data_IF_594293014212
#
_entry.id   IF_594293014212
#
_cell.length_a   1.000
_cell.length_b   1.000
_cell.length_c   1.000
_cell.angle_alpha   90.00
_cell.angle_beta   90.00
_cell.angle_gamma   90.00
#
_symmetry.space_group_name_H-M   'P 1'
#
loop_
_entity.id
_entity.type
_entity.pdbx_description
1 polymer ?
#
# COMPACT_ATOMS: atom_id res chain seq x y z
N UNK A 1 -49.68 8.56 -30.71
CA UNK A 1 -48.76 8.66 -30.83
C UNK A 1 -48.80 8.36 -29.03
N UNK A 2 -48.29 7.26 -28.43
CA UNK A 2 -48.16 6.48 -26.99
C UNK A 2 -47.42 5.89 -27.27
N UNK A 3 -45.63 5.22 -26.51
CA UNK A 3 -44.79 4.53 -26.53
C UNK A 3 -45.22 4.47 -24.90
N UNK A 4 -45.37 2.88 -24.65
CA UNK A 4 -45.28 2.27 -22.95
C UNK A 4 -43.69 1.77 -23.17
N UNK A 5 -42.92 2.28 -22.10
CA UNK A 5 -41.82 2.50 -22.05
C UNK A 5 -41.53 1.43 -21.19
N UNK A 6 -40.31 0.31 -21.29
CA UNK A 6 -40.19 -0.92 -20.29
C UNK A 6 -39.67 -0.27 -19.11
N UNK A 7 -40.33 -0.89 -17.90
CA UNK A 7 -39.68 -0.50 -16.28
C UNK A 7 -38.60 -1.44 -16.18
N UNK A 8 -37.10 -1.33 -15.83
CA UNK A 8 -36.35 -1.89 -15.64
C UNK A 8 -36.27 -2.39 -14.77
N UNK A 9 -35.61 -3.43 -14.25
CA UNK A 9 -34.94 -4.54 -13.24
C UNK A 9 -33.37 -3.96 -12.79
N UNK A 10 -33.83 -2.87 -11.61
CA UNK A 10 -33.07 -2.57 -10.94
C UNK A 10 -32.45 -3.54 -9.73
N UNK A 11 -31.49 -4.11 -9.79
CA UNK A 11 -30.90 -4.98 -8.95
C UNK A 11 -30.57 -4.10 -7.48
N UNK A 12 -30.99 -4.25 -6.31
CA UNK A 12 -30.39 -3.67 -5.16
C UNK A 12 -29.12 -4.05 -5.28
N UNK A 13 -28.00 -2.93 -4.33
CA UNK A 13 -27.17 -3.23 -4.17
C UNK A 13 -26.85 -3.82 -2.62
N UNK A 14 -26.13 -4.92 -2.88
CA UNK A 14 -25.81 -5.48 -1.77
C UNK A 14 -25.01 -5.12 -0.39
N UNK A 15 -25.68 -4.99 1.30
CA UNK A 15 -24.99 -3.89 1.99
C UNK A 15 -23.15 -4.37 2.23
N UNK A 16 -22.76 -3.74 2.10
CA UNK A 16 -21.04 -4.07 2.77
C UNK A 16 -21.18 -4.17 3.79
N UNK A 17 -20.47 -5.24 4.34
CA UNK A 17 -20.11 -5.80 5.76
C UNK A 17 -19.11 -4.56 6.57
N UNK A 18 -20.03 -4.83 7.96
CA UNK A 18 -19.37 -4.02 8.03
C UNK A 18 -17.89 -3.83 8.90
N UNK A 19 -17.25 -2.47 8.37
CA UNK A 19 -15.54 -1.98 8.37
C UNK A 19 -15.56 -2.53 10.13
N UNK A 20 -14.77 -3.63 10.34
CA UNK A 20 -13.57 -3.65 11.43
C UNK A 20 -13.04 -2.38 11.63
N UNK A 21 -13.22 -1.96 13.43
CA UNK A 21 -12.76 -0.65 13.94
C UNK A 21 -10.97 -0.98 13.31
N UNK A 22 -10.64 0.11 11.98
CA UNK A 22 -9.41 0.34 11.74
C UNK A 22 -8.31 0.99 12.99
N UNK A 23 -7.45 -0.02 13.43
CA UNK A 23 -6.49 0.41 14.30
C UNK A 23 -6.02 2.06 13.73
N UNK A 24 -6.32 3.20 14.14
CA UNK A 24 -6.11 4.52 14.27
C UNK A 24 -5.05 4.89 13.15
N UNK A 25 -5.84 5.38 11.24
CA UNK A 25 -5.53 5.37 10.18
C UNK A 25 -4.12 6.28 10.62
N UNK A 26 -3.11 5.98 10.47
CA UNK A 26 -2.04 6.94 10.60
C UNK A 26 -1.81 7.90 9.05
N UNK A 27 -1.84 7.74 8.55
CA UNK A 27 -1.59 8.95 6.97
C UNK A 27 -2.93 8.02 5.68
N UNK A 28 -3.58 9.19 5.43
CA UNK A 28 -4.78 9.56 4.95
C UNK A 28 -4.23 10.17 3.21
N UNK A 29 -2.84 8.95 2.81
CA UNK A 29 -2.47 9.38 1.21
C UNK A 29 -2.24 8.17 0.79
N UNK A 30 -2.46 8.05 -0.34
CA UNK A 30 -2.59 7.10 -1.45
C UNK A 30 -0.89 7.19 -1.82
N UNK A 31 -1.44 5.84 -2.94
CA UNK A 31 0.30 5.55 -3.39
C UNK A 31 0.64 7.24 -4.40
N UNK A 32 -0.11 7.42 -5.03
CA UNK A 32 -0.24 8.89 -6.35
C UNK A 32 0.08 10.22 -5.67
N UNK A 33 -0.57 10.24 -4.46
CA UNK A 33 0.29 11.20 -3.62
C UNK A 33 1.26 11.46 -2.60
N UNK A 34 1.60 10.11 -2.74
CA UNK A 34 2.88 10.31 -2.28
C UNK A 34 4.50 10.22 -2.99
N UNK A 35 4.85 11.91 -2.77
CA UNK A 35 6.41 12.11 -3.41
C UNK A 35 7.78 11.30 -3.17
N UNK A 36 7.56 10.72 -1.98
CA UNK A 36 8.59 9.78 -1.88
C UNK A 36 8.19 8.58 -2.50
N UNK A 37 6.74 8.06 -2.49
CA UNK A 37 6.63 6.63 -3.16
C UNK A 37 6.75 6.97 -4.99
N UNK A 38 6.57 8.12 -5.16
CA UNK A 38 6.55 8.36 -7.12
C UNK A 38 7.97 8.44 -7.08
N UNK A 39 8.80 9.04 -6.63
CA UNK A 39 10.29 9.55 -6.41
C UNK A 39 11.16 7.89 -6.78
N UNK A 40 10.73 6.56 -5.76
CA UNK A 40 11.24 5.48 -6.03
C UNK A 40 11.05 4.62 -7.28
N UNK A 41 12.41 4.08 -7.98
CA UNK A 41 12.20 3.56 -9.04
C UNK A 41 11.04 1.83 -8.90
N UNK A 42 10.23 1.81 -9.93
CA UNK A 42 9.74 0.62 -9.88
C UNK A 42 10.89 -0.49 -9.74
N UNK A 43 10.00 -1.75 -8.78
CA UNK A 43 11.13 -2.92 -9.14
C UNK A 43 9.88 -4.14 -8.96
N UNK A 44 10.51 -5.20 -9.10
CA UNK A 44 9.69 -6.64 -9.49
C UNK A 44 8.41 -6.63 -8.37
N UNK A 45 7.33 -7.06 -8.87
CA UNK A 45 5.85 -7.52 -7.87
C UNK A 45 5.12 -6.32 -6.79
N UNK A 46 5.25 -5.39 -7.87
CA UNK A 46 4.95 -3.96 -7.00
C UNK A 46 6.04 -3.54 -5.87
N UNK A 47 6.72 -3.92 -6.16
CA UNK A 47 8.21 -3.22 -5.18
C UNK A 47 8.71 -1.79 -5.66
N UNK A 48 9.00 -1.29 -5.04
CA UNK A 48 10.03 -0.16 -5.48
C UNK A 48 11.50 0.24 -4.71
N UNK A 49 12.49 0.30 -5.40
CA UNK A 49 13.85 0.69 -4.93
C UNK A 49 14.34 1.86 -5.28
N UNK A 50 15.61 2.25 -4.21
CA UNK A 50 15.94 3.40 -4.60
C UNK A 50 17.58 3.57 -5.16
N UNK A 51 17.78 1.67 -5.64
CA UNK A 51 19.04 1.68 -6.51
C UNK A 51 20.04 1.39 -5.27
N UNK A 52 20.13 2.00 -4.15
CA UNK A 52 21.23 1.69 -3.14
C UNK A 52 21.47 0.65 -1.92
N UNK A 53 20.42 -0.28 -2.47
CA UNK A 53 19.94 -1.62 -1.69
C UNK A 53 19.21 -1.06 -0.61
N UNK A 54 18.00 -0.49 -0.72
CA UNK A 54 16.37 -0.34 -0.14
C UNK A 54 15.52 -0.82 -0.80
N UNK A 55 15.13 -1.52 -0.21
CA UNK A 55 13.27 -2.18 -0.96
C UNK A 55 12.53 -1.48 -0.22
N UNK A 56 11.12 -1.49 -1.03
CA UNK A 56 10.11 -0.54 -0.51
C UNK A 56 8.87 -1.03 -1.10
N UNK A 57 7.85 -1.54 -0.08
CA UNK A 57 6.48 -1.94 -0.41
C UNK A 57 5.42 -0.95 0.14
N UNK A 58 4.37 -0.83 -0.65
CA UNK A 58 2.91 0.06 0.00
C UNK A 58 2.36 -0.77 0.48
N UNK A 59 2.18 -0.60 1.69
CA UNK A 59 0.75 -1.26 2.70
C UNK A 59 -0.10 -0.40 2.56
N UNK A 60 -1.24 -0.92 1.78
CA UNK A 60 -2.68 -0.83 1.51
C UNK A 60 -3.60 -0.82 2.73
N UNK A 61 -2.72 -1.75 4.06
CA UNK A 61 -3.82 -2.14 5.02
C UNK A 61 -3.41 -0.51 6.27
N UNK A 62 -2.10 -0.10 6.09
CA UNK A 62 -1.99 0.96 7.02
C UNK A 62 -1.67 2.15 6.40
N UNK A 63 -1.91 2.40 4.72
CA UNK A 63 -1.74 3.56 3.59
C UNK A 63 -0.16 4.17 4.23
N UNK A 64 0.86 2.95 4.34
CA UNK A 64 2.66 4.05 4.98
C UNK A 64 2.90 2.77 3.71
N UNK A 65 4.46 2.87 4.01
CA UNK A 65 5.27 2.35 3.11
C UNK A 65 6.47 1.29 4.11
N UNK A 66 6.43 0.10 3.94
CA UNK A 66 7.29 -0.64 4.65
C UNK A 66 8.53 -0.57 4.00
N UNK A 67 9.88 -0.15 4.64
CA UNK A 67 11.05 -0.10 4.47
C UNK A 67 11.85 -1.50 4.69
N UNK A 68 12.51 -2.33 3.72
CA UNK A 68 13.31 -3.05 3.70
C UNK A 68 14.94 -2.60 3.14
N UNK A 69 15.89 -3.38 3.76
CA UNK A 69 17.52 -2.97 3.66
C UNK A 69 17.68 -4.82 3.12
N UNK A 70 18.54 -4.81 1.64
CA UNK A 70 19.05 -5.94 1.51
C UNK A 70 20.15 -6.24 2.09
N UNK A 71 20.58 -7.50 2.74
CA UNK A 71 21.79 -8.19 3.19
C UNK A 71 22.24 -9.60 2.91
N UNK A 72 23.17 -9.54 1.97
CA UNK A 72 23.35 -11.26 0.65
C UNK A 72 21.59 -11.14 0.15
N UNK A 73 21.53 -12.24 0.37
CA UNK A 73 20.12 -13.14 -0.08
C UNK A 73 18.90 -12.90 0.58
N UNK A 74 19.23 -11.96 1.64
CA UNK A 74 17.82 -11.49 2.77
C UNK A 74 17.46 -10.33 2.86
N UNK A 75 15.83 -9.92 2.63
CA UNK A 75 15.75 -8.45 2.98
C UNK A 75 15.45 -8.40 4.18
N UNK A 76 16.02 -7.54 5.18
CA UNK A 76 15.65 -6.98 6.56
C UNK A 76 14.80 -5.68 6.41
N UNK A 77 14.13 -6.34 7.25
CA UNK A 77 12.62 -5.01 7.47
C UNK A 77 13.45 -3.99 8.68
N UNK A 78 13.13 -2.71 8.14
CA UNK A 78 13.31 -1.71 8.89
C UNK A 78 13.06 -0.66 9.92
N UNK A 79 11.62 -0.77 9.16
CA UNK A 79 10.32 0.01 9.41
C UNK A 79 9.49 0.40 8.45
N UNK A 80 8.49 1.28 8.86
CA UNK A 80 7.46 1.57 8.30
C UNK A 80 7.82 3.20 8.23
N UNK A 81 7.69 4.12 6.71
CA UNK A 81 8.48 5.30 6.51
C UNK A 81 6.92 6.00 6.25
N UNK A 82 6.73 7.02 6.53
CA UNK A 82 5.60 7.76 6.41
C UNK A 82 5.53 8.50 5.08
N UNK A 83 4.72 7.82 4.13
CA UNK A 83 4.46 8.09 2.68
C UNK A 83 4.04 10.04 2.43
N UNK A 84 4.10 10.78 3.10
CA UNK A 84 3.95 12.01 3.04
C UNK A 84 5.06 12.56 3.34
N UNK A 85 5.88 12.22 4.46
CA UNK A 85 7.35 13.04 4.59
C UNK A 85 8.43 12.35 4.21
N UNK A 86 8.51 10.70 3.52
CA UNK A 86 9.56 10.15 3.77
C UNK A 86 10.16 10.16 4.95
N UNK A 87 9.94 10.16 6.21
CA UNK A 87 10.44 9.59 7.28
C UNK A 87 9.91 8.36 7.97
N UNK A 88 11.35 7.77 8.20
CA UNK A 88 10.66 6.49 9.46
C UNK A 88 10.05 7.08 10.86
N UNK A 89 9.20 6.26 11.02
CA UNK A 89 8.31 6.21 12.30
C UNK A 89 7.92 5.43 12.85
N UNK A 90 7.86 4.00 12.64
CA UNK A 90 8.11 2.96 13.10
C UNK A 90 9.59 2.20 12.85
N UNK A 91 9.32 1.39 14.02
CA UNK A 91 10.82 0.44 13.87
C UNK A 91 10.43 -0.97 13.48
N UNK A 92 11.13 -2.03 13.38
CA UNK A 92 10.94 -3.20 12.50
C UNK A 92 9.98 -4.25 12.87
N UNK A 93 9.24 -4.69 12.48
CA UNK A 93 8.39 -5.74 12.73
C UNK A 93 8.22 -6.91 12.15
N UNK A 94 9.03 -6.73 10.83
CA UNK A 94 9.20 -9.01 10.30
C UNK A 94 10.33 -9.18 10.51
N UNK A 95 10.59 -10.17 10.87
CA UNK A 95 11.79 -11.15 10.30
C UNK A 95 12.20 -10.95 8.97
N UNK A 96 13.59 -11.09 9.19
CA UNK A 96 14.31 -11.81 7.50
C UNK A 96 13.40 -12.41 6.92
N UNK A 97 13.19 -12.02 5.66
CA UNK A 97 12.50 -12.48 4.63
C UNK A 97 13.68 -12.86 3.45
N UNK A 98 13.79 -14.07 2.71
CA UNK A 98 14.38 -14.10 1.52
C UNK A 98 13.67 -13.42 0.66
N UNK A 99 14.40 -13.33 -0.17
CA UNK A 99 13.99 -12.30 -1.74
C UNK A 99 12.54 -12.74 -2.30
N UNK A 100 11.49 -12.20 -2.01
CA UNK A 100 10.00 -12.40 -2.15
C UNK A 100 10.46 -12.78 -4.20
N UNK A 101 11.41 -12.59 -4.83
CA UNK A 101 11.12 -12.81 -6.36
C UNK A 101 12.46 -13.75 -7.06
#
# INVERSE_FOLDING_TARGET
>A
MEVVAFAGNEARPKPKPPKKPQKERVFNCSPSESDFWQGLKPYKRGWKTDGKGNFYQWDYTHNDIEWWRKQGSTLHHKGSINPQTGLPYKGPKHKPMKLPW
#
